data_IF_821040997334
#
_entry.id   IF_821040997334
#
_cell.length_a   1.000
_cell.length_b   1.000
_cell.length_c   1.000
_cell.angle_alpha   90.00
_cell.angle_beta   90.00
_cell.angle_gamma   90.00
#
_symmetry.space_group_name_H-M   'P 1'
#
loop_
_entity.id
_entity.type
_entity.pdbx_description
1 polymer ?
#
# COMPACT_ATOMS: atom_id res chain seq x y z
N UNK A 1 -27.23 12.10 -13.16
CA UNK A 1 -26.89 11.25 -12.33
C UNK A 1 -25.55 10.70 -11.75
N UNK A 2 -26.20 11.56 -10.00
CA UNK A 2 -24.43 11.44 -9.04
C UNK A 2 -24.64 10.18 -8.51
N UNK A 3 -23.42 9.44 -9.05
CA UNK A 3 -22.72 8.61 -8.85
C UNK A 3 -22.40 8.36 -7.28
N UNK A 4 -23.40 7.65 -6.50
CA UNK A 4 -23.21 7.67 -4.54
C UNK A 4 -22.05 7.49 -4.34
N UNK A 5 -20.61 7.84 -4.52
CA UNK A 5 -19.64 7.43 -3.87
C UNK A 5 -20.17 7.12 -2.36
N UNK A 6 -19.80 5.93 -2.18
CA UNK A 6 -20.20 5.45 -0.86
C UNK A 6 -19.03 5.55 -0.13
N UNK A 7 -19.14 6.44 1.30
CA UNK A 7 -18.14 6.84 1.58
C UNK A 7 -17.16 5.97 2.15
N UNK A 8 -15.91 5.87 1.72
CA UNK A 8 -14.69 4.42 1.99
C UNK A 8 -14.88 4.50 3.44
N UNK A 9 -14.84 3.05 3.39
CA UNK A 9 -14.55 2.61 5.09
C UNK A 9 -13.65 3.18 6.00
N UNK A 10 -14.38 4.14 7.33
CA UNK A 10 -13.64 4.86 8.04
C UNK A 10 -12.42 4.00 8.65
N UNK A 11 -11.36 3.39 8.03
CA UNK A 11 -10.18 3.00 8.18
C UNK A 11 -8.75 3.87 8.38
N UNK A 12 -8.03 3.62 8.94
CA UNK A 12 -6.72 4.37 9.27
C UNK A 12 -6.39 4.31 7.57
N UNK A 13 -5.92 5.54 7.72
CA UNK A 13 -5.57 5.92 5.65
C UNK A 13 -3.62 5.71 6.38
N UNK A 14 -3.37 4.58 5.37
CA UNK A 14 -1.93 4.66 5.39
C UNK A 14 -1.13 4.76 3.85
N UNK A 15 0.06 5.16 3.87
CA UNK A 15 0.82 5.58 2.37
C UNK A 15 1.91 4.85 2.53
N UNK A 16 1.90 3.89 1.69
CA UNK A 16 2.82 2.63 1.47
C UNK A 16 3.87 3.16 0.44
N UNK A 17 4.74 3.41 0.62
CA UNK A 17 5.85 3.51 -0.19
C UNK A 17 6.35 2.70 -0.66
N UNK A 18 6.25 2.04 -2.39
CA UNK A 18 7.78 1.21 -2.36
C UNK A 18 8.31 1.38 -3.73
N UNK A 19 9.52 0.76 -3.59
CA UNK A 19 10.70 0.86 -4.16
C UNK A 19 11.03 -0.72 -4.31
N UNK A 20 10.95 -1.05 -5.95
CA UNK A 20 11.67 -1.88 -6.66
C UNK A 20 12.84 -2.03 -7.55
N UNK A 21 13.40 -3.10 -6.93
CA UNK A 21 15.13 -3.70 -7.39
C UNK A 21 15.28 -3.93 -8.39
N UNK A 22 14.39 -3.42 -9.24
CA UNK A 22 14.26 -3.86 -11.09
C UNK A 22 13.41 -3.84 -11.79
N UNK A 23 13.12 -3.78 -13.04
CA UNK A 23 12.43 -3.78 -13.98
C UNK A 23 11.20 -5.56 -13.98
N UNK A 24 11.11 -6.31 -13.14
CA UNK A 24 10.24 -7.48 -13.16
C UNK A 24 8.89 -6.57 -13.17
N UNK A 25 8.25 -6.87 -13.51
CA UNK A 25 6.76 -6.55 -13.80
C UNK A 25 5.65 -7.60 -13.28
N UNK A 26 6.07 -9.14 -13.17
CA UNK A 26 5.81 -10.24 -12.37
C UNK A 26 5.62 -9.92 -11.18
N UNK A 27 6.99 -9.23 -10.78
CA UNK A 27 7.25 -9.19 -9.14
C UNK A 27 6.55 -8.53 -8.66
N UNK A 28 6.15 -7.19 -9.15
CA UNK A 28 5.41 -6.12 -9.19
C UNK A 28 4.01 -6.45 -8.94
N UNK A 29 3.35 -6.95 -9.83
CA UNK A 29 2.18 -7.74 -9.29
C UNK A 29 1.50 -8.20 -8.07
N UNK A 30 2.44 -9.63 -7.96
CA UNK A 30 2.37 -10.08 -7.13
C UNK A 30 2.57 -9.12 -5.57
N UNK A 31 3.29 -8.31 -5.31
CA UNK A 31 3.39 -7.21 -4.49
C UNK A 31 1.81 -6.90 -4.29
N UNK A 32 1.36 -6.14 -5.02
CA UNK A 32 -0.10 -5.50 -5.26
C UNK A 32 -0.96 -6.61 -4.98
N UNK A 33 -1.20 -8.02 -5.38
CA UNK A 33 -2.05 -8.72 -4.88
C UNK A 33 -1.98 -8.62 -3.38
N UNK A 34 -1.10 -9.32 -2.78
CA UNK A 34 -0.40 -9.46 -1.64
C UNK A 34 -0.82 -8.64 -0.67
N UNK A 35 -0.90 -7.12 -1.05
CA UNK A 35 -1.56 -6.04 -0.50
C UNK A 35 -2.90 -5.81 -0.40
N UNK A 36 -3.60 -6.42 -1.35
CA UNK A 36 -4.93 -6.31 -1.55
C UNK A 36 -5.40 -7.25 -0.67
N UNK A 37 -5.18 -8.28 -0.64
CA UNK A 37 -5.30 -9.05 0.84
C UNK A 37 -5.04 -8.18 2.30
N UNK A 38 -4.58 -7.51 2.39
CA UNK A 38 -4.51 -6.21 3.46
C UNK A 38 -5.62 -5.05 3.26
N UNK A 39 -6.04 -5.19 2.33
CA UNK A 39 -7.00 -3.85 2.13
C UNK A 39 -7.09 -3.45 0.89
N UNK A 40 -7.84 -2.06 0.73
CA UNK A 40 -8.32 -0.98 -0.40
C UNK A 40 -7.07 -0.69 -0.62
N UNK A 41 -6.21 -0.46 -1.75
CA UNK A 41 -5.42 0.89 -2.10
C UNK A 41 -5.49 1.17 -3.35
N UNK A 42 -5.20 2.72 -3.49
CA UNK A 42 -5.07 3.05 -4.92
C UNK A 42 -3.21 3.51 -4.98
N UNK A 43 -2.78 2.72 -6.54
CA UNK A 43 -1.68 3.18 -6.85
C UNK A 43 -1.36 4.43 -7.56
N UNK A 44 -0.48 5.30 -6.38
CA UNK A 44 0.10 6.52 -7.71
C UNK A 44 1.58 6.16 -8.03
N UNK A 45 2.15 6.56 -9.13
CA UNK A 45 3.75 6.32 -9.51
C UNK A 45 4.20 7.65 -9.05
N UNK A 46 5.15 7.70 -8.48
CA UNK A 46 6.16 8.77 -8.58
C UNK A 46 6.77 8.96 -9.42
N UNK A 47 7.45 10.53 -9.66
CA UNK A 47 8.69 9.93 -11.01
C UNK A 47 9.63 9.78 -10.89
N UNK A 48 10.09 9.33 -9.38
CA UNK A 48 11.35 8.63 -9.11
C UNK A 48 11.11 6.94 -9.08
N UNK A 49 10.40 6.38 -9.43
CA UNK A 49 10.33 5.07 -9.89
C UNK A 49 10.10 4.47 -8.69
N UNK A 50 8.82 4.87 -7.51
CA UNK A 50 8.77 4.44 -6.80
C UNK A 50 6.74 4.69 -6.89
N UNK A 51 5.97 3.50 -6.77
CA UNK A 51 5.19 3.19 -6.77
C UNK A 51 4.49 3.66 -4.79
N UNK A 52 3.99 4.65 -5.11
CA UNK A 52 2.87 4.81 -3.40
C UNK A 52 1.59 4.58 -3.75
N UNK A 53 1.20 3.69 -2.60
CA UNK A 53 0.14 2.58 -2.79
C UNK A 53 -0.82 3.49 -1.37
N UNK A 54 -1.80 4.28 -1.50
CA UNK A 54 -2.58 4.62 -0.24
C UNK A 54 -3.51 3.75 -0.11
N UNK A 55 -3.03 2.74 1.28
CA UNK A 55 -4.15 1.77 1.57
C UNK A 55 -4.40 1.80 2.65
N UNK A 56 -5.65 1.47 2.43
CA UNK A 56 -6.97 1.68 3.66
C UNK A 56 -7.03 0.22 4.16
N UNK A 57 -6.42 0.10 5.32
CA UNK A 57 -7.21 -1.54 6.28
C UNK A 57 -8.05 -1.21 7.82
N UNK A 58 -8.42 -2.02 7.78
CA UNK A 58 -9.58 -2.39 9.32
C UNK A 58 -7.38 -2.77 9.86
N UNK A 59 -6.65 -3.07 9.77
CA UNK A 59 -4.83 -3.27 10.37
C UNK A 59 -4.35 -2.20 11.23
N UNK A 60 -3.92 -2.27 12.14
CA UNK A 60 -3.17 -1.51 12.61
C UNK A 60 -1.71 -1.16 12.19
N UNK A 61 -1.15 -0.26 12.05
CA UNK A 61 0.32 -0.25 11.53
C UNK A 61 1.22 -0.88 11.74
N UNK A 62 1.18 -1.68 12.94
CA UNK A 62 2.29 -3.07 13.59
C UNK A 62 1.68 -3.84 12.66
N UNK A 63 0.84 -4.19 12.55
CA UNK A 63 0.40 -5.44 12.19
C UNK A 63 0.43 -5.65 10.64
N UNK A 64 0.51 -4.68 9.47
CA UNK A 64 0.92 -4.07 8.63
C UNK A 64 2.13 -4.53 7.88
N UNK A 65 2.85 -3.83 9.16
CA UNK A 65 4.06 -3.72 8.66
C UNK A 65 4.90 -4.79 9.05
N UNK A 66 4.65 -5.96 10.18
CA UNK A 66 4.70 -7.29 10.23
C UNK A 66 4.59 -8.05 8.88
N UNK A 67 3.31 -7.95 8.24
CA UNK A 67 2.76 -8.72 7.23
C UNK A 67 3.44 -8.16 5.71
N UNK A 68 4.11 -6.83 5.71
CA UNK A 68 4.86 -6.01 4.38
C UNK A 68 6.39 -6.73 4.93
N UNK A 69 6.90 -6.98 6.08
CA UNK A 69 7.99 -7.28 5.97
C UNK A 69 8.33 -8.40 5.82
N UNK A 70 7.61 -9.69 6.27
CA UNK A 70 7.10 -11.00 5.32
C UNK A 70 7.43 -11.03 4.19
N UNK A 71 6.54 -10.29 3.66
CA UNK A 71 6.81 -10.54 1.87
C UNK A 71 7.72 -9.89 1.48
N UNK A 72 8.19 -9.05 2.07
CA UNK A 72 9.72 -8.31 1.53
C UNK A 72 10.66 -9.16 1.51
N UNK A 73 10.74 -10.33 3.07
CA UNK A 73 11.55 -11.40 2.81
C UNK A 73 11.33 -12.11 2.53
N UNK A 74 10.42 -12.75 1.89
CA UNK A 74 9.85 -13.73 0.94
C UNK A 74 10.36 -13.18 -0.77
N UNK A 75 10.06 -12.34 -1.19
CA UNK A 75 9.76 -11.25 -2.41
C UNK A 75 11.48 -11.07 -2.49
N UNK A 76 11.88 -10.26 -1.84
CA UNK A 76 13.58 -9.51 -1.65
C UNK A 76 13.81 -8.84 -2.89
N UNK A 77 12.33 -8.32 -3.38
CA UNK A 77 12.73 -8.00 -5.03
C UNK A 77 12.23 -6.25 -4.56
N UNK A 78 11.53 -5.77 -3.22
CA UNK A 78 11.63 -4.17 -2.94
C UNK A 78 11.49 -4.22 -1.84
N UNK A 79 11.84 -2.50 -1.36
CA UNK A 79 12.24 -1.91 -0.23
C UNK A 79 10.47 -1.41 -0.24
N UNK A 80 9.82 -1.42 1.28
CA UNK A 80 8.54 -0.79 1.79
C UNK A 80 8.92 0.44 2.80
N UNK A 81 8.42 1.42 2.48
CA UNK A 81 8.55 2.45 3.64
C UNK A 81 6.52 2.85 4.10
N UNK A 82 6.13 2.45 5.15
CA UNK A 82 4.67 3.12 5.66
C UNK A 82 4.93 4.37 6.27
N UNK A 83 4.37 5.10 6.07
CA UNK A 83 3.81 6.69 6.75
C UNK A 83 2.62 6.68 6.92
N UNK A 84 2.23 7.20 7.73
CA UNK A 84 0.94 7.31 8.51
C UNK A 84 0.09 8.17 7.91
N UNK A 85 -0.40 8.36 6.96
CA UNK A 85 -1.55 9.38 6.83
C UNK A 85 -1.96 10.38 7.82
N UNK A 86 -1.71 11.30 8.30
CA UNK A 86 -2.25 11.98 9.23
C UNK A 86 -3.60 11.89 9.43
N UNK A 87 -3.78 11.29 10.19
CA UNK A 87 -5.75 11.33 10.81
C UNK A 87 -6.23 12.85 10.40
N UNK A 88 -7.11 13.32 9.17
CA UNK A 88 -6.71 14.88 9.16
C UNK A 88 -7.39 15.44 10.45
N UNK A 89 -6.20 16.15 11.26
CA UNK A 89 -6.89 17.16 12.35
C UNK A 89 -7.58 18.37 12.00
N UNK A 90 -9.29 18.17 11.97
CA UNK A 90 -9.67 18.74 11.36
C UNK A 90 -10.07 19.57 12.37
#
# INVERSE_FOLDING_TARGET
MKTKETPPPVGPRYSLVLRFNGRGEGSRMDIFNAVRELGTFRVRRDAGAADILELRSALKKSALEKRLRELARLKRSFYFRIEEARPDER
#
